data_IF_220009582116
#
_entry.id   IF_220009582116
#
_cell.length_a   1.000
_cell.length_b   1.000
_cell.length_c   1.000
_cell.angle_alpha   90.00
_cell.angle_beta   90.00
_cell.angle_gamma   90.00
#
_symmetry.space_group_name_H-M   'P 1'
#
loop_
_entity.id
_entity.type
_entity.pdbx_description
1 polymer ?
#
# COMPACT_ATOMS: atom_id res chain seq x y z
N UNK A 1 73.60 31.31 -17.43
CA UNK A 1 72.30 31.38 -17.17
C UNK A 1 71.39 31.17 -18.18
N UNK A 2 71.10 29.86 -17.76
CA UNK A 2 69.62 29.51 -16.78
C UNK A 2 68.44 29.81 -17.78
N UNK A 3 67.69 29.14 -18.49
CA UNK A 3 66.24 28.89 -18.90
C UNK A 3 65.76 28.33 -17.64
N UNK A 4 64.37 28.90 -17.27
CA UNK A 4 62.79 28.11 -17.23
C UNK A 4 62.63 28.02 -15.81
N UNK A 5 61.16 28.57 -15.73
CA UNK A 5 60.02 27.22 -14.76
C UNK A 5 59.94 28.02 -13.21
N UNK A 6 58.67 28.34 -13.33
CA UNK A 6 57.66 28.00 -11.55
C UNK A 6 57.72 29.39 -10.93
N UNK A 7 57.32 29.85 -9.65
CA UNK A 7 55.91 28.97 -9.59
C UNK A 7 54.90 30.24 -8.76
N UNK A 8 53.72 29.97 -8.51
CA UNK A 8 52.79 30.55 -7.45
C UNK A 8 52.19 32.03 -7.56
N UNK A 9 51.04 32.77 -6.82
CA UNK A 9 50.51 32.39 -5.47
C UNK A 9 48.95 32.46 -5.57
N UNK A 10 48.19 32.21 -4.53
CA UNK A 10 46.77 32.49 -4.46
C UNK A 10 46.42 33.89 -3.97
N UNK A 11 45.23 34.13 -4.18
CA UNK A 11 44.96 35.49 -3.79
C UNK A 11 43.11 35.38 -3.40
N UNK A 12 43.51 35.29 -1.79
CA UNK A 12 42.04 35.09 -0.63
C UNK A 12 40.98 36.03 -0.67
N UNK A 13 39.76 36.40 -0.44
CA UNK A 13 38.63 36.61 0.48
C UNK A 13 38.53 38.00 0.15
N UNK A 14 36.95 38.24 -0.08
CA UNK A 14 36.01 38.92 1.16
C UNK A 14 34.77 37.97 1.28
N UNK A 15 34.10 38.19 2.62
CA UNK A 15 33.10 37.64 3.00
C UNK A 15 32.40 38.57 3.78
N UNK A 16 30.77 38.43 3.84
CA UNK A 16 29.73 38.95 4.46
C UNK A 16 28.84 39.59 3.42
N UNK A 17 27.57 40.01 3.41
CA UNK A 17 26.88 39.44 4.73
C UNK A 17 25.13 38.75 4.02
N UNK A 18 24.68 37.65 3.90
CA UNK A 18 23.39 37.10 4.93
C UNK A 18 22.34 38.35 4.88
N UNK A 19 21.24 37.72 4.30
CA UNK A 19 20.07 38.04 4.13
C UNK A 19 19.07 37.21 3.93
N UNK A 20 18.93 35.68 4.62
CA UNK A 20 18.40 34.32 4.14
C UNK A 20 17.24 34.71 4.80
N UNK A 21 15.95 34.77 3.93
CA UNK A 21 14.56 34.35 4.34
C UNK A 21 13.80 33.74 2.99
N UNK A 22 14.37 32.35 3.43
CA UNK A 22 14.11 31.08 2.73
C UNK A 22 12.80 30.48 2.94
N UNK A 23 12.10 30.47 2.10
CA UNK A 23 10.32 30.31 1.87
C UNK A 23 10.24 28.52 1.31
N UNK A 24 9.17 28.27 2.61
CA UNK A 24 9.17 26.37 2.19
C UNK A 24 9.21 25.97 1.31
N UNK A 25 8.83 27.09 -0.17
CA UNK A 25 8.76 26.59 -1.38
C UNK A 25 10.35 26.35 -2.31
N UNK A 26 11.25 26.49 -1.97
CA UNK A 26 13.17 26.59 -2.14
C UNK A 26 13.39 24.97 -1.87
N UNK A 27 12.96 23.89 -1.34
CA UNK A 27 12.90 22.93 -1.68
C UNK A 27 12.74 21.93 -3.11
N UNK A 28 13.48 22.95 -4.08
CA UNK A 28 12.47 22.41 -5.25
C UNK A 28 14.24 21.14 -5.36
N UNK A 29 13.60 20.11 -6.03
CA UNK A 29 14.40 18.72 -6.65
C UNK A 29 16.10 19.51 -7.10
N UNK A 30 16.79 19.84 -6.65
CA UNK A 30 17.77 19.67 -7.03
C UNK A 30 18.80 18.80 -6.87
N UNK A 31 18.30 17.58 -7.33
CA UNK A 31 19.32 16.28 -7.60
C UNK A 31 19.63 16.67 -9.27
N UNK A 32 20.73 17.47 -9.11
CA UNK A 32 21.28 17.79 -10.26
C UNK A 32 22.15 16.16 -10.84
N UNK A 33 22.44 15.49 -9.64
CA UNK A 33 22.97 14.37 -10.23
C UNK A 33 22.02 13.28 -10.69
N UNK A 34 21.85 13.37 -11.94
CA UNK A 34 20.95 12.55 -12.86
C UNK A 34 21.97 11.27 -12.35
N UNK A 35 21.51 9.90 -11.33
CA UNK A 35 22.20 9.03 -11.25
C UNK A 35 22.43 8.08 -12.80
N UNK A 36 22.76 8.34 -13.41
CA UNK A 36 23.43 8.14 -15.02
C UNK A 36 23.05 6.71 -14.84
N UNK A 37 23.42 5.59 -13.76
CA UNK A 37 23.40 4.38 -14.01
C UNK A 37 22.63 3.78 -14.03
N UNK A 38 21.13 3.83 -14.25
CA UNK A 38 20.12 3.31 -14.40
C UNK A 38 19.06 3.58 -16.08
N UNK A 39 19.46 3.08 -16.78
CA UNK A 39 18.76 3.03 -18.19
C UNK A 39 16.76 2.84 -17.87
N UNK A 40 16.55 4.02 -17.95
CA UNK A 40 14.83 4.12 -17.94
C UNK A 40 14.41 4.16 -19.32
N UNK A 41 14.87 4.23 -20.18
CA UNK A 41 14.33 4.34 -21.46
C UNK A 41 13.43 3.51 -21.63
N UNK A 42 13.29 2.46 -21.02
CA UNK A 42 11.79 1.90 -21.08
C UNK A 42 10.98 1.15 -19.79
N UNK A 43 11.07 2.52 -19.54
CA UNK A 43 10.58 2.93 -17.60
C UNK A 43 8.88 2.79 -18.24
N UNK A 44 8.12 3.00 -17.10
CA UNK A 44 6.65 2.66 -17.00
C UNK A 44 6.51 4.17 -16.91
N UNK A 45 5.38 4.15 -17.76
CA UNK A 45 5.04 6.00 -17.66
C UNK A 45 4.15 6.16 -16.38
N UNK A 46 4.32 7.90 -16.23
CA UNK A 46 3.44 8.57 -14.77
C UNK A 46 2.21 7.84 -15.00
N UNK A 47 1.59 7.53 -15.96
CA UNK A 47 0.09 7.03 -15.92
C UNK A 47 -0.03 5.17 -15.66
N UNK A 48 0.87 4.64 -15.80
CA UNK A 48 1.21 3.30 -15.59
C UNK A 48 1.21 3.15 -14.18
N UNK A 49 2.48 4.06 -13.51
CA UNK A 49 2.58 4.15 -12.13
C UNK A 49 1.04 4.74 -11.04
N UNK A 50 0.58 5.66 -11.71
CA UNK A 50 -0.81 5.89 -11.11
C UNK A 50 -1.85 4.74 -11.04
N UNK A 51 -1.50 3.93 -11.71
CA UNK A 51 -2.59 2.97 -11.89
C UNK A 51 -2.38 1.64 -10.95
N UNK A 52 -1.06 1.70 -11.27
CA UNK A 52 -0.49 0.60 -9.55
C UNK A 52 -0.59 1.33 -8.35
N UNK A 53 -0.39 2.63 -7.96
CA UNK A 53 -0.71 3.25 -6.64
C UNK A 53 -2.11 3.13 -6.41
N UNK A 54 -3.05 3.33 -7.43
CA UNK A 54 -4.96 3.42 -7.12
C UNK A 54 -5.02 1.71 -6.98
N UNK A 55 -4.55 1.30 -7.78
CA UNK A 55 -4.80 -0.54 -7.45
C UNK A 55 -4.28 -0.93 -6.40
N UNK A 56 -3.62 -0.80 -5.59
CA UNK A 56 -2.90 -0.92 -4.35
C UNK A 56 -3.69 -0.68 -3.33
N UNK A 57 -3.28 0.74 -2.94
CA UNK A 57 -4.02 1.87 -2.28
C UNK A 57 -5.48 1.22 -2.66
N UNK A 58 -6.37 1.38 -3.19
CA UNK A 58 -7.93 1.11 -3.23
C UNK A 58 -8.69 -0.18 -3.04
N UNK A 59 -7.65 -1.26 -3.61
CA UNK A 59 -7.67 -2.55 -3.06
C UNK A 59 -8.77 -3.12 -1.93
N UNK A 60 -8.91 -3.81 -1.27
CA UNK A 60 -10.13 -4.44 -0.02
C UNK A 60 -10.54 -3.09 0.46
N UNK A 61 -9.45 -2.67 1.05
CA UNK A 61 -9.75 -1.98 2.57
C UNK A 61 -10.83 -0.81 2.09
N UNK A 62 -11.23 -0.11 1.03
CA UNK A 62 -12.19 0.44 0.85
C UNK A 62 -13.46 -0.25 0.92
N UNK A 63 -13.72 -1.49 1.10
CA UNK A 63 -14.97 -2.28 1.17
C UNK A 63 -15.32 -2.58 2.74
N UNK A 64 -14.01 -2.04 3.53
CA UNK A 64 -14.44 -1.99 5.06
C UNK A 64 -14.97 -0.76 5.55
N UNK A 65 -14.40 0.45 4.72
CA UNK A 65 -14.52 2.06 5.50
C UNK A 65 -16.03 1.75 5.86
N UNK A 66 -17.16 1.64 5.66
CA UNK A 66 -18.38 1.89 6.33
C UNK A 66 -18.39 1.25 8.03
N UNK A 67 -17.75 0.09 7.59
CA UNK A 67 -17.95 -0.90 9.03
C UNK A 67 -16.89 0.44 10.03
N UNK A 68 -15.53 0.85 9.65
CA UNK A 68 -14.64 2.13 10.38
C UNK A 68 -15.42 3.04 10.78
N UNK A 69 -16.81 3.32 10.53
CA UNK A 69 -17.59 4.67 10.54
C UNK A 69 -18.44 3.96 11.51
N UNK A 70 -19.32 2.34 11.43
CA UNK A 70 -19.89 2.46 12.12
C UNK A 70 -18.98 1.88 13.72
N UNK A 71 -17.87 2.37 13.40
CA UNK A 71 -17.27 2.02 14.59
C UNK A 71 -16.57 2.75 15.09
N UNK A 72 -16.35 3.95 14.15
CA UNK A 72 -15.79 5.48 14.74
C UNK A 72 -16.69 6.46 15.24
N UNK A 73 -18.44 5.89 14.47
CA UNK A 73 -18.99 7.41 14.15
C UNK A 73 -18.49 8.43 13.02
N UNK A 74 -19.30 9.33 12.66
CA UNK A 74 -18.63 10.49 11.90
C UNK A 74 -17.62 11.33 11.81
N UNK A 75 -16.94 11.12 13.16
CA UNK A 75 -15.81 11.31 13.12
C UNK A 75 -14.69 10.47 12.26
N UNK A 76 -14.90 9.61 11.69
CA UNK A 76 -14.04 8.93 10.80
C UNK A 76 -13.96 9.18 9.39
N UNK A 77 -14.79 10.05 8.79
CA UNK A 77 -14.43 11.33 8.00
C UNK A 77 -13.23 12.32 7.81
N UNK A 78 -13.42 12.64 9.38
CA UNK A 78 -11.95 13.79 9.54
C UNK A 78 -10.56 12.61 9.86
N UNK A 79 -11.02 11.39 10.33
CA UNK A 79 -9.51 10.62 10.66
C UNK A 79 -9.41 10.32 9.03
N UNK A 80 -10.23 9.81 8.24
CA UNK A 80 -10.37 9.70 6.48
C UNK A 80 -9.05 11.02 6.05
N UNK A 81 -10.01 11.80 6.13
CA UNK A 81 -8.84 13.41 5.60
C UNK A 81 -7.37 12.93 6.01
N UNK A 82 -7.45 12.83 7.45
CA UNK A 82 -6.58 12.58 8.52
C UNK A 82 -5.17 11.93 7.97
N UNK A 83 -5.18 10.55 7.50
CA UNK A 83 -4.97 9.52 6.89
C UNK A 83 -4.48 9.92 5.26
N UNK A 84 -5.32 10.41 4.55
CA UNK A 84 -5.26 10.77 3.53
C UNK A 84 -4.08 11.80 3.36
N UNK A 85 -3.52 12.59 3.98
CA UNK A 85 -3.13 13.42 3.99
C UNK A 85 -1.47 13.15 4.53
N UNK A 86 -1.01 12.22 5.66
CA UNK A 86 -0.30 11.64 6.18
C UNK A 86 0.71 10.47 5.18
N UNK A 87 -0.83 10.19 4.40
CA UNK A 87 -0.61 8.83 3.54
C UNK A 87 0.29 9.62 2.49
N UNK A 88 0.11 10.74 1.85
CA UNK A 88 0.43 11.86 0.97
C UNK A 88 1.67 12.00 1.43
N UNK A 89 2.10 12.23 2.33
CA UNK A 89 3.20 12.70 3.16
C UNK A 89 4.15 11.74 3.19
N UNK A 90 4.32 10.44 3.61
CA UNK A 90 4.48 9.47 4.08
C UNK A 90 4.99 9.07 2.63
N UNK A 91 4.31 8.73 1.96
CA UNK A 91 4.45 8.23 0.41
C UNK A 91 5.97 9.74 -0.42
N UNK A 92 6.03 10.83 0.04
CA UNK A 92 6.66 11.63 -0.61
C UNK A 92 8.34 11.47 -0.08
N UNK A 93 7.98 11.66 1.69
CA UNK A 93 9.60 11.08 2.44
C UNK A 93 9.81 9.77 2.17
N UNK A 94 9.42 8.74 1.81
CA UNK A 94 9.87 7.32 1.48
C UNK A 94 10.85 7.33 0.11
N UNK A 95 10.15 8.30 -0.52
CA UNK A 95 11.29 8.40 -1.56
C UNK A 95 12.01 9.23 -1.71
N UNK A 96 12.32 10.32 -1.06
CA UNK A 96 12.99 10.99 -0.55
C UNK A 96 14.11 10.54 0.21
N UNK A 97 13.54 9.35 0.98
CA UNK A 97 14.95 8.48 1.68
C UNK A 97 15.85 8.10 0.91
N UNK A 98 14.90 7.27 -0.28
CA UNK A 98 15.96 5.93 -1.45
C UNK A 98 16.64 7.43 -2.12
N UNK A 99 16.87 8.15 -2.16
CA UNK A 99 17.85 9.27 -2.69
C UNK A 99 18.98 9.92 -1.62
N UNK A 100 18.65 9.67 -0.62
CA UNK A 100 19.43 10.32 0.86
C UNK A 100 20.97 9.61 0.93
N UNK A 101 21.62 9.14 -0.15
CA UNK A 101 22.77 8.61 0.25
C UNK A 101 23.91 8.79 -0.78
N UNK A 102 24.68 9.45 -0.80
CA UNK A 102 25.74 9.55 -1.96
C UNK A 102 26.24 8.33 -2.62
N UNK A 103 25.96 7.67 -2.40
CA UNK A 103 26.22 5.94 -2.98
C UNK A 103 25.24 5.38 -4.05
N UNK A 104 24.51 6.39 -4.58
CA UNK A 104 23.91 6.12 -5.31
C UNK A 104 21.64 5.77 -4.65
N UNK A 105 21.18 5.80 -5.35
CA UNK A 105 19.44 5.42 -5.03
C UNK A 105 19.48 3.90 -4.40
N UNK A 106 19.22 3.89 -3.16
CA UNK A 106 18.69 2.53 -2.85
C UNK A 106 17.43 2.16 -3.68
N UNK A 107 17.34 0.75 -3.59
CA UNK A 107 16.58 -0.12 -4.82
C UNK A 107 15.00 -0.23 -3.60
N UNK A 108 15.37 -0.57 -2.42
CA UNK A 108 14.13 -1.82 -1.81
C UNK A 108 13.75 -0.97 0.05
N UNK A 109 12.76 -0.80 0.50
CA UNK A 109 12.39 -0.39 1.66
C UNK A 109 13.49 -0.99 3.04
N UNK A 110 13.70 -1.79 2.34
CA UNK A 110 14.95 -2.78 3.29
C UNK A 110 16.39 -2.46 3.01
N UNK A 111 16.64 -1.38 1.91
CA UNK A 111 18.00 -0.84 1.68
C UNK A 111 18.12 0.73 2.24
N UNK A 112 16.99 1.43 2.86
CA UNK A 112 16.57 2.45 3.31
C UNK A 112 16.78 2.36 4.81
N UNK A 113 15.79 1.29 5.50
CA UNK A 113 16.46 0.92 6.52
C UNK A 113 17.98 0.59 7.27
N UNK A 114 18.24 -0.16 6.33
CA UNK A 114 19.83 -0.46 6.42
C UNK A 114 20.65 0.58 6.42
N UNK A 115 20.50 1.90 5.35
CA UNK A 115 21.05 2.82 5.54
C UNK A 115 21.23 3.70 6.32
N UNK A 116 19.78 3.68 7.34
CA UNK A 116 19.49 4.60 8.61
C UNK A 116 20.08 3.93 9.87
N UNK A 117 19.79 2.52 10.13
CA UNK A 117 19.71 1.38 11.42
C UNK A 117 20.83 0.79 11.19
N UNK A 118 21.46 0.30 10.03
CA UNK A 118 21.87 -1.10 9.76
C UNK A 118 21.66 -2.12 10.04
N UNK A 119 22.10 -3.09 9.75
CA UNK A 119 21.55 -4.47 9.32
C UNK A 119 20.21 -4.96 10.14
N UNK A 120 20.13 -4.36 11.05
CA UNK A 120 19.10 -5.26 11.94
C UNK A 120 18.12 -3.97 11.82
N UNK A 121 17.74 -2.85 11.56
CA UNK A 121 16.68 -2.08 10.97
C UNK A 121 15.92 -2.37 9.81
N UNK A 122 17.36 -3.23 8.49
CA UNK A 122 16.75 -3.46 7.55
C UNK A 122 16.10 -4.78 8.09
N UNK A 123 16.18 -5.92 8.54
CA UNK A 123 15.80 -6.95 8.70
C UNK A 123 14.34 -6.58 9.38
N UNK A 124 14.43 -6.07 9.98
CA UNK A 124 12.81 -5.36 11.15
C UNK A 124 12.42 -5.19 9.88
N UNK A 125 12.45 -3.75 8.94
CA UNK A 125 11.61 -3.59 7.71
C UNK A 125 11.48 -4.49 6.76
N UNK A 126 12.28 -5.47 6.59
CA UNK A 126 12.30 -6.53 5.77
C UNK A 126 10.76 -7.29 6.40
N UNK A 127 11.14 -7.70 7.47
CA UNK A 127 10.32 -8.35 8.13
C UNK A 127 8.55 -8.04 8.04
N UNK A 128 8.48 -6.32 8.65
CA UNK A 128 6.95 -6.32 7.96
C UNK A 128 6.90 -6.14 6.54
N UNK A 129 7.87 -5.95 6.12
CA UNK A 129 7.41 -5.34 4.45
C UNK A 129 6.67 -6.68 3.78
N UNK A 130 7.50 -8.59 4.36
CA UNK A 130 7.47 -9.49 4.09
C UNK A 130 6.04 -9.83 4.76
N UNK A 131 5.47 -9.76 6.00
CA UNK A 131 4.25 -9.60 6.58
C UNK A 131 2.93 -8.97 5.87
N UNK A 132 3.36 -8.07 5.00
CA UNK A 132 2.29 -7.35 4.45
C UNK A 132 2.13 -7.65 2.86
N UNK A 133 3.28 -8.48 2.34
CA UNK A 133 3.65 -8.44 1.18
C UNK A 133 3.19 -10.31 0.42
N UNK A 134 2.74 -11.10 1.45
CA UNK A 134 2.37 -12.50 1.17
C UNK A 134 0.96 -12.60 1.97
N UNK A 135 0.97 -11.55 3.38
CA UNK A 135 -0.50 -11.81 4.06
C UNK A 135 -1.57 -10.97 3.20
N UNK A 136 -1.03 -9.55 2.68
CA UNK A 136 -2.67 -9.58 1.82
C UNK A 136 -2.86 -10.25 0.72
N UNK A 137 -2.07 -10.84 0.03
CA UNK A 137 -2.63 -11.76 -1.35
C UNK A 137 -3.03 -13.16 -0.44
N UNK A 138 -2.87 -13.41 0.96
CA UNK A 138 -3.53 -14.90 1.44
C UNK A 138 -4.91 -13.83 1.99
N UNK A 139 -5.23 -12.98 2.20
CA UNK A 139 -6.05 -12.30 2.07
C UNK A 139 -6.72 -12.66 1.21
N UNK A 140 -6.98 -11.51 -0.23
CA UNK A 140 -6.71 -11.64 -1.29
C UNK A 140 -7.61 -12.88 -1.68
N UNK A 141 -6.72 -14.42 -1.83
CA UNK A 141 -7.05 -15.32 -2.35
C UNK A 141 -8.65 -16.15 -1.17
N UNK A 142 -8.37 -15.94 -0.03
CA UNK A 142 -9.55 -16.55 0.48
C UNK A 142 -10.90 -15.88 0.58
N UNK A 143 -10.95 -13.84 0.06
CA UNK A 143 -11.77 -13.43 -0.37
C UNK A 143 -12.27 -14.09 -1.42
N UNK A 144 -11.70 -14.29 -2.46
CA UNK A 144 -11.58 -14.78 -4.03
C UNK A 144 -12.60 -16.30 -3.69
N UNK A 145 -12.21 -16.75 -3.04
CA UNK A 145 -12.56 -18.52 -2.89
C UNK A 145 -13.80 -18.29 -1.94
N UNK A 146 -14.36 -17.41 -1.29
CA UNK A 146 -15.48 -17.35 -0.56
C UNK A 146 -16.37 -16.57 -1.14
N UNK A 147 -15.87 -15.58 -2.11
CA UNK A 147 -17.04 -15.12 -3.25
C UNK A 147 -17.33 -16.15 -4.22
N UNK A 148 -16.30 -16.40 -4.92
CA UNK A 148 -16.94 -17.82 -5.49
C UNK A 148 -17.99 -18.79 -5.25
N UNK A 149 -17.73 -19.14 -4.17
CA UNK A 149 -18.17 -20.11 -3.23
C UNK A 149 -20.00 -19.23 -2.86
N UNK A 150 -19.66 -18.58 -2.99
CA UNK A 150 -21.17 -18.01 -2.52
C UNK A 150 -21.93 -17.52 -3.72
N UNK A 151 -21.16 -17.57 -5.00
CA UNK A 151 -21.74 -16.79 -6.28
C UNK A 151 -22.13 -18.50 -7.12
N UNK A 152 -21.59 -19.80 -6.39
CA UNK A 152 -21.45 -21.17 -7.01
C UNK A 152 -22.57 -21.83 -6.10
N UNK A 153 -23.02 -21.45 -4.89
CA UNK A 153 -24.25 -21.76 -4.22
C UNK A 153 -25.41 -22.15 -5.09
N UNK A 154 -26.05 -23.41 -4.90
CA UNK A 154 -27.28 -23.88 -5.68
C UNK A 154 -26.81 -24.11 -7.16
N UNK A 155 -26.12 -24.13 -7.39
CA UNK A 155 -25.18 -24.13 -8.71
C UNK A 155 -24.57 -25.62 -9.08
N UNK A 156 -24.03 -26.36 -10.20
CA UNK A 156 -23.60 -27.61 -10.66
C UNK A 156 -21.76 -27.51 -10.11
N UNK A 157 -21.78 -26.13 -9.52
CA UNK A 157 -20.49 -25.07 -9.88
C UNK A 157 -20.14 -25.55 -7.89
N UNK A 158 -21.09 -25.89 -7.52
CA UNK A 158 -21.27 -25.92 -5.84
C UNK A 158 -20.14 -26.63 -5.37
N UNK A 159 -18.94 -25.60 -4.70
CA UNK A 159 -17.33 -26.85 -4.51
C UNK A 159 -17.14 -25.69 -2.91
N UNK A 160 -16.10 -26.18 -2.46
CA UNK A 160 -15.87 -25.61 -0.92
C UNK A 160 -15.17 -24.31 -1.72
N UNK A 161 -15.44 -23.07 -0.39
CA UNK A 161 -14.29 -22.12 -0.48
C UNK A 161 -13.04 -22.38 -0.68
N UNK A 162 -12.53 -23.64 -0.01
CA UNK A 162 -10.88 -23.97 0.25
C UNK A 162 -10.63 -24.67 -1.39
N UNK A 163 -11.51 -25.14 -2.38
CA UNK A 163 -11.18 -25.25 -3.79
C UNK A 163 -11.40 -24.42 -4.54
N UNK A 164 -12.35 -23.39 -4.14
CA UNK A 164 -12.37 -22.47 -5.29
C UNK A 164 -10.97 -21.33 -4.97
N UNK A 165 -10.57 -21.14 -3.40
CA UNK A 165 -9.28 -20.48 -3.50
C UNK A 165 -8.10 -21.23 -4.11
N UNK A 166 -7.91 -22.69 -4.25
CA UNK A 166 -6.86 -23.28 -4.77
C UNK A 166 -6.97 -22.55 -6.60
N UNK A 167 -8.19 -22.96 -7.02
CA UNK A 167 -8.33 -22.97 -8.53
C UNK A 167 -8.45 -21.27 -8.82
N UNK A 168 -8.25 -20.33 -8.05
CA UNK A 168 -8.16 -19.03 -8.01
C UNK A 168 -6.58 -18.95 -8.20
N UNK A 169 -5.95 -19.62 -6.95
CA UNK A 169 -4.46 -19.43 -6.97
C UNK A 169 -3.71 -19.79 -8.30
N UNK A 170 -4.12 -20.86 -9.06
CA UNK A 170 -3.36 -21.73 -10.33
C UNK A 170 -3.71 -20.45 -11.16
N UNK A 171 -5.13 -19.71 -11.08
CA UNK A 171 -5.33 -18.87 -12.25
C UNK A 171 -4.19 -17.74 -11.90
N UNK A 172 -4.40 -17.23 -10.73
CA UNK A 172 -3.44 -16.04 -10.92
C UNK A 172 -1.73 -16.52 -10.60
N UNK A 173 -1.60 -18.01 -10.46
CA UNK A 173 -0.21 -17.95 -10.71
C UNK A 173 0.37 -17.96 -12.18
N UNK A 174 -0.26 -18.12 -13.03
CA UNK A 174 0.10 -17.84 -14.20
C UNK A 174 0.33 -16.53 -14.84
N UNK A 175 -0.26 -15.21 -14.70
CA UNK A 175 0.21 -14.26 -14.97
C UNK A 175 1.24 -13.84 -14.48
N UNK A 176 0.99 -13.90 -12.52
CA UNK A 176 2.54 -14.00 -11.57
C UNK A 176 4.14 -14.58 -12.18
N UNK A 177 4.06 -15.66 -12.68
CA UNK A 177 4.69 -16.11 -13.36
C UNK A 177 5.56 -15.59 -14.06
N UNK A 178 4.55 -15.17 -15.16
CA UNK A 178 5.05 -14.48 -16.78
C UNK A 178 5.28 -12.97 -16.23
N UNK A 179 4.77 -12.27 -15.77
CA UNK A 179 4.94 -10.76 -15.42
C UNK A 179 6.14 -10.86 -14.52
N UNK A 180 6.85 -10.15 -15.05
CA UNK A 180 8.42 -10.23 -14.27
C UNK A 180 8.76 -8.37 -13.63
N UNK A 181 8.05 -7.03 -14.83
CA UNK A 181 8.33 -6.20 -13.97
C UNK A 181 6.59 -5.50 -13.51
N UNK A 182 6.98 -4.04 -12.70
CA UNK A 182 6.06 -3.45 -12.16
C UNK A 182 5.28 -2.61 -13.33
N UNK A 183 5.78 -2.74 -14.69
CA UNK A 183 5.66 -1.63 -16.03
C UNK A 183 4.67 -2.94 -16.52
N UNK A 184 4.88 -4.26 -16.57
CA UNK A 184 3.81 -5.37 -17.19
C UNK A 184 2.86 -5.49 -16.27
N UNK A 185 2.80 -5.32 -14.94
CA UNK A 185 2.08 -5.23 -14.03
C UNK A 185 0.57 -4.07 -13.87
N UNK A 186 1.03 -3.10 -14.47
CA UNK A 186 0.44 -1.84 -14.61
C UNK A 186 -0.96 -1.89 -15.55
N UNK A 187 -0.72 -2.75 -16.41
CA UNK A 187 -1.93 -2.94 -17.57
C UNK A 187 -2.71 -3.91 -16.66
N UNK A 188 -2.72 -4.50 -15.83
CA UNK A 188 -3.04 -5.30 -14.98
C UNK A 188 -3.97 -4.59 -14.27
N UNK A 189 -3.24 -3.58 -13.32
CA UNK A 189 -3.81 -2.61 -12.71
C UNK A 189 -4.74 -1.21 -13.08
N UNK A 190 -4.43 -1.22 -14.00
CA UNK A 190 -5.42 -0.17 -14.71
C UNK A 190 -7.08 -1.21 -15.21
N UNK A 191 -6.57 -2.17 -15.12
CA UNK A 191 -8.22 -3.08 -15.22
C UNK A 191 -8.47 -3.38 -13.57
N UNK A 192 -8.00 -3.33 -12.98
CA UNK A 192 -8.29 -3.72 -11.55
C UNK A 192 -8.80 -2.14 -10.82
N UNK A 193 -8.68 -0.62 -11.66
CA UNK A 193 -9.16 0.50 -11.18
C UNK A 193 -10.35 1.06 -11.70
N UNK A 194 -10.49 0.07 -13.09
CA UNK A 194 -11.85 0.26 -13.61
C UNK A 194 -12.94 -0.71 -12.95
N UNK A 195 -12.49 -2.13 -12.13
CA UNK A 195 -13.23 -2.78 -11.82
C UNK A 195 -13.52 -2.24 -10.44
N UNK A 196 -12.79 -1.35 -9.89
CA UNK A 196 -13.14 -1.31 -8.44
C UNK A 196 -13.95 0.14 -8.43
N UNK A 197 -13.58 1.29 -9.56
CA UNK A 197 -14.62 1.91 -9.88
C UNK A 197 -15.76 1.78 -9.92
N UNK A 198 -16.46 0.58 -10.69
CA UNK A 198 -17.62 0.19 -11.05
C UNK A 198 -18.29 0.15 -9.51
N UNK A 199 -17.78 -0.87 -8.81
CA UNK A 199 -17.92 -1.52 -8.01
C UNK A 199 -18.17 0.13 -6.85
N UNK A 200 -17.85 0.40 -6.79
CA UNK A 200 -18.05 1.95 -5.67
C UNK A 200 -19.29 2.73 -6.21
N UNK A 201 -19.94 2.65 -7.90
CA UNK A 201 -20.64 3.08 -8.35
C UNK A 201 -21.85 2.04 -8.09
N UNK A 202 -21.98 0.97 -8.36
CA UNK A 202 -22.75 0.44 -8.26
C UNK A 202 -23.50 0.14 -6.51
N UNK A 203 -22.62 0.38 -5.56
CA UNK A 203 -22.76 0.11 -4.10
C UNK A 203 -24.02 1.74 -3.89
N UNK A 204 -22.86 2.72 -4.43
CA UNK A 204 -23.18 4.00 -4.52
C UNK A 204 -24.90 3.60 -4.92
N UNK A 205 -25.37 3.39 -5.80
CA UNK A 205 -26.50 3.47 -6.73
C UNK A 205 -27.41 2.76 -6.14
N UNK A 206 -27.15 1.39 -5.25
CA UNK A 206 -27.71 0.16 -4.48
C UNK A 206 -28.15 1.11 -3.14
N UNK A 207 -26.66 1.58 -2.47
CA UNK A 207 -27.37 2.59 -1.57
C UNK A 207 -28.45 3.60 -1.39
N UNK A 208 -28.46 3.96 -2.75
CA UNK A 208 -29.58 5.30 -3.21
C UNK A 208 -31.03 4.62 -3.05
N UNK A 209 -31.07 3.39 -3.69
CA UNK A 209 -32.06 2.83 -4.06
C UNK A 209 -32.67 2.47 -2.68
N UNK A 210 -31.59 1.69 -2.09
CA UNK A 210 -32.09 0.93 -0.75
C UNK A 210 -32.41 1.88 0.78
N UNK A 211 -31.88 2.65 0.43
CA UNK A 211 -32.37 4.17 1.31
C UNK A 211 -33.54 4.27 2.26
N UNK A 212 -35.15 4.38 1.18
CA UNK A 212 -36.07 4.08 1.84
C UNK A 212 -36.74 2.68 2.31
N UNK A 213 -35.70 1.97 2.16
CA UNK A 213 -36.61 0.31 2.73
C UNK A 213 -35.73 0.52 4.20
N UNK A 214 -34.31 0.83 4.50
CA UNK A 214 -33.83 1.06 5.76
C UNK A 214 -33.97 2.15 6.54
N UNK A 215 -34.87 2.11 7.55
CA UNK A 215 -36.08 2.69 8.38
C UNK A 215 -34.71 2.74 9.97
N UNK A 216 -34.90 3.56 10.86
CA UNK A 216 -34.52 3.61 12.17
C UNK A 216 -32.78 3.07 12.06
N UNK A 217 -31.96 3.38 11.37
CA UNK A 217 -30.86 3.25 11.27
C UNK A 217 -30.59 4.68 11.60
N UNK A 218 -29.22 3.48 13.13
CA UNK A 218 -28.73 4.57 14.24
C UNK A 218 -27.38 5.09 13.74
N UNK A 219 -27.06 6.57 13.88
CA UNK A 219 -25.52 6.69 13.47
C UNK A 219 -24.98 7.76 14.84
N UNK A 220 -24.18 7.04 15.09
CA UNK A 220 -23.26 8.36 15.78
C UNK A 220 -22.18 9.06 15.83
N UNK A 221 -22.40 10.07 16.37
CA UNK A 221 -21.06 11.16 15.45
C UNK A 221 -19.91 10.85 16.64
N UNK A 222 -19.78 10.31 17.74
CA UNK A 222 -18.32 9.73 17.58
C UNK A 222 -18.49 8.03 19.03
N UNK A 223 -18.09 7.19 18.51
CA UNK A 223 -17.92 6.26 19.59
C UNK A 223 -16.68 5.96 20.06
N UNK A 224 -16.38 6.67 21.03
CA UNK A 224 -14.82 7.07 21.70
C UNK A 224 -14.20 5.95 22.20
N UNK A 225 -15.34 4.24 22.88
CA UNK A 225 -14.61 3.00 23.38
C UNK A 225 -13.89 2.46 21.75
N UNK A 226 -14.54 2.54 20.47
CA UNK A 226 -13.91 2.32 19.16
C UNK A 226 -13.49 3.12 18.40
N UNK A 227 -13.17 4.26 18.80
CA UNK A 227 -12.69 5.51 18.25
C UNK A 227 -10.88 4.94 17.45
N UNK A 228 -9.87 4.17 18.39
CA UNK A 228 -9.11 4.18 18.32
C UNK A 228 -8.52 3.02 16.72
N UNK A 229 -9.91 2.23 17.08
CA UNK A 229 -10.10 0.79 16.13
C UNK A 229 -10.77 1.21 14.78
N UNK A 230 -11.21 2.72 14.30
CA UNK A 230 -11.74 3.31 13.50
C UNK A 230 -10.25 3.61 12.77
N UNK A 231 -9.84 4.41 13.66
CA UNK A 231 -8.63 4.90 13.21
C UNK A 231 -7.52 4.12 12.55
N UNK A 232 -7.15 3.10 13.20
CA UNK A 232 -6.94 1.88 12.63
C UNK A 232 -7.03 1.26 11.31
N UNK A 233 -8.38 0.97 11.10
CA UNK A 233 -9.19 0.34 10.21
C UNK A 233 -8.45 1.31 9.04
N UNK A 234 -9.29 2.71 9.19
CA UNK A 234 -9.39 4.05 8.40
C UNK A 234 -7.89 4.60 7.68
N UNK A 235 -6.75 4.02 8.99
CA UNK A 235 -5.30 4.65 8.29
C UNK A 235 -4.99 3.42 7.25
N UNK A 236 -4.97 1.83 7.88
CA UNK A 236 -4.90 0.69 7.07
C UNK A 236 -5.35 1.04 5.43
N UNK A 237 -6.53 1.57 5.00
CA UNK A 237 -6.60 1.20 3.67
C UNK A 237 -5.78 2.75 3.02
N UNK A 238 -4.83 3.42 3.66
CA UNK A 238 -3.76 4.47 2.52
C UNK A 238 -2.54 3.68 2.71
N UNK A 239 -2.57 1.88 2.84
CA UNK A 239 -1.20 1.33 2.58
C UNK A 239 -0.31 1.02 1.28
N UNK A 240 -0.33 1.86 0.77
CA UNK A 240 0.96 1.81 -0.24
C UNK A 240 2.64 1.99 -0.10
N UNK A 241 3.12 1.98 0.78
CA UNK A 241 4.56 2.49 1.48
C UNK A 241 5.34 1.27 0.74
N UNK A 242 4.77 -0.05 1.36
CA UNK A 242 5.34 -1.69 0.61
C UNK A 242 5.73 -1.50 -0.78
N UNK A 243 5.54 -0.74 -1.74
CA UNK A 243 5.57 -1.19 -3.21
C UNK A 243 6.25 -0.02 -3.62
N UNK A 244 6.19 0.94 -2.73
CA UNK A 244 6.26 2.52 -3.59
C UNK A 244 8.17 2.29 -3.51
N UNK A 245 8.82 2.24 -3.35
CA UNK A 245 10.63 1.99 -3.90
C UNK A 245 10.46 0.90 -5.62
N UNK A 246 9.77 -0.02 -5.08
CA UNK A 246 9.60 -0.68 -6.78
C UNK A 246 8.77 -0.07 -7.37
N UNK A 247 7.57 0.33 -7.16
CA UNK A 247 6.49 1.03 -8.21
C UNK A 247 7.59 2.45 -8.73
N UNK A 248 8.06 3.51 -8.16
CA UNK A 248 9.45 4.54 -8.33
C UNK A 248 10.14 3.89 -9.53
N UNK A 249 10.67 2.66 -8.81
CA UNK A 249 12.42 2.27 -9.60
C UNK A 249 11.59 2.44 -11.35
N UNK A 250 10.43 1.87 -11.39
CA UNK A 250 9.81 1.75 -12.53
C UNK A 250 9.97 2.86 -13.52
N UNK A 251 9.33 3.58 -13.08
CA UNK A 251 9.23 4.88 -13.50
C UNK A 251 10.38 5.29 -14.95
N UNK A 252 9.65 5.78 -15.43
CA UNK A 252 10.60 6.96 -16.84
C UNK A 252 10.89 7.98 -16.14
N UNK A 253 10.22 8.88 -15.46
CA UNK A 253 10.61 9.83 -14.76
C UNK A 253 10.28 9.81 -13.77
N UNK A 254 11.11 9.17 -12.37
CA UNK A 254 10.99 9.65 -11.08
C UNK A 254 10.24 11.04 -10.61
N UNK A 255 11.05 12.17 -11.33
CA UNK A 255 10.52 13.68 -10.37
C UNK A 255 8.95 13.65 -10.79
N UNK A 256 8.18 13.15 -11.65
CA UNK A 256 7.05 13.08 -11.63
C UNK A 256 6.34 12.53 -10.16
N UNK A 257 7.07 11.77 -9.21
CA UNK A 257 6.22 10.82 -8.44
C UNK A 257 5.72 11.42 -7.31
N UNK A 258 5.75 12.81 -6.59
CA UNK A 258 5.03 12.93 -5.92
C UNK A 258 3.58 13.57 -6.72
N UNK A 259 3.47 14.23 -7.95
CA UNK A 259 2.53 14.71 -8.18
C UNK A 259 1.33 12.80 -8.70
N UNK A 260 2.43 11.61 -9.03
CA UNK A 260 1.51 10.60 -9.37
C UNK A 260 0.85 9.92 -7.92
N UNK A 261 1.70 10.07 -7.22
CA UNK A 261 1.28 9.47 -5.89
C UNK A 261 -0.03 10.77 -5.44
N UNK A 262 0.20 11.79 -5.17
CA UNK A 262 -0.95 12.76 -4.37
C UNK A 262 -1.84 12.21 -5.68
N UNK A 263 -1.90 12.52 -6.97
CA UNK A 263 -3.21 12.01 -7.70
C UNK A 263 -3.95 11.16 -7.41
N UNK A 264 -3.31 9.69 -6.97
CA UNK A 264 -3.51 8.59 -7.04
C UNK A 264 -4.12 7.77 -5.98
N UNK A 265 -3.12 8.63 -4.80
CA UNK A 265 -3.75 8.40 -3.22
C UNK A 265 -5.05 9.67 -3.11
N UNK A 266 -5.17 10.86 -3.80
CA UNK A 266 -6.63 11.84 -3.63
C UNK A 266 -7.81 11.09 -4.23
N UNK A 267 -7.40 10.04 -5.51
CA UNK A 267 -8.25 9.31 -5.89
C UNK A 267 -8.94 8.19 -5.11
N UNK A 268 -8.05 7.49 -4.83
CA UNK A 268 -8.27 6.61 -3.78
C UNK A 268 -9.67 7.63 -2.56
N UNK A 269 -8.78 8.14 -2.09
CA UNK A 269 -9.72 9.20 -0.73
C UNK A 269 -10.92 9.78 -1.67
N UNK A 270 -10.78 10.38 -2.11
CA UNK A 270 -12.86 9.88 -3.11
C UNK A 270 -13.54 9.18 -3.38
N UNK A 271 -13.04 7.71 -3.83
CA UNK A 271 -13.77 6.59 -4.02
C UNK A 271 -13.83 6.10 -2.30
N UNK A 272 -13.08 6.63 -1.21
CA UNK A 272 -12.87 5.84 -0.15
C UNK A 272 -14.46 6.87 0.51
N UNK A 273 -14.39 8.14 0.52
CA UNK A 273 -15.54 8.91 0.69
C UNK A 273 -16.32 8.80 0.65
N UNK A 274 -17.09 7.91 -1.01
CA UNK A 274 -18.31 7.94 -1.61
C UNK A 274 -18.76 6.74 -0.66
N UNK A 275 -17.73 5.44 -1.12
CA UNK A 275 -18.13 4.22 0.07
C UNK A 275 -18.51 4.42 1.50
N UNK A 276 -17.54 5.51 2.47
CA UNK A 276 -17.84 5.53 3.74
C UNK A 276 -19.09 5.93 4.14
N UNK A 277 -19.38 7.12 3.04
CA UNK A 277 -20.61 7.90 2.98
C UNK A 277 -21.68 7.29 3.29
N UNK A 278 -21.96 6.89 1.71
CA UNK A 278 -23.39 5.95 1.45
C UNK A 278 -23.36 4.95 2.28
N UNK A 279 -22.38 3.92 2.39
CA UNK A 279 -22.75 2.82 2.90
C UNK A 279 -22.87 3.45 4.48
N UNK A 280 -22.41 4.04 5.14
CA UNK A 280 -22.97 4.79 6.75
C UNK A 280 -24.25 4.90 6.75
N UNK A 281 -24.70 6.18 6.04
CA UNK A 281 -25.59 6.50 6.11
C UNK A 281 -27.18 5.84 5.85
N UNK A 282 -26.82 4.83 5.04
CA UNK A 282 -27.71 4.12 4.53
C UNK A 282 -27.64 2.88 5.73
N UNK A 283 -26.92 2.10 6.14
CA UNK A 283 -26.94 0.50 6.66
C UNK A 283 -26.65 1.21 8.57
N UNK A 284 -25.90 2.24 8.98
CA UNK A 284 -25.13 2.66 10.10
C UNK A 284 -24.77 1.32 10.86
N UNK A 285 -25.40 1.05 11.77
CA UNK A 285 -24.96 0.17 12.78
C UNK A 285 -25.15 -1.29 12.22
N UNK A 286 -26.05 -1.36 10.90
CA UNK A 286 -25.85 -2.84 10.11
C UNK A 286 -25.08 -3.09 9.22
N UNK A 287 -24.08 -1.82 8.62
CA UNK A 287 -23.53 -2.35 8.11
C UNK A 287 -22.57 -3.14 8.29
N UNK A 288 -21.95 -3.94 6.70
CA UNK A 288 -20.88 -5.23 7.03
C UNK A 288 -19.88 -4.76 6.49
N UNK A 289 -18.84 -5.42 6.41
CA UNK A 289 -17.83 -5.78 5.73
C UNK A 289 -17.52 -7.25 4.95
N UNK A 290 -17.09 -6.97 3.89
CA UNK A 290 -17.38 -6.26 2.35
C UNK A 290 -18.92 -5.47 2.78
N UNK A 291 -18.86 -4.52 2.46
CA UNK A 291 -20.29 -3.17 2.14
C UNK A 291 -21.10 -4.27 1.16
N UNK A 292 -20.72 -4.18 0.11
CA UNK A 292 -21.58 -5.56 -0.71
C UNK A 292 -22.71 -6.18 0.26
N UNK A 293 -22.11 -6.97 0.94
CA UNK A 293 -22.78 -7.76 1.64
C UNK A 293 -24.08 -7.21 2.29
N UNK A 294 -24.44 -6.00 2.81
CA UNK A 294 -25.33 -4.67 3.17
C UNK A 294 -26.39 -5.09 2.07
N UNK A 295 -25.81 -4.42 1.01
CA UNK A 295 -26.48 -4.38 -0.06
C UNK A 295 -27.61 -5.52 -0.47
N UNK A 296 -28.85 -4.97 -1.18
CA UNK A 296 -30.14 -6.24 -1.55
C UNK A 296 -29.57 -7.73 -2.11
N UNK A 297 -30.30 -8.28 -2.40
CA UNK A 297 -30.09 -9.36 -2.63
C UNK A 297 -30.17 -9.45 -4.21
N UNK A 298 -29.55 -9.43 -5.10
CA UNK A 298 -29.76 -9.62 -6.70
C UNK A 298 -29.11 -9.07 -7.69
N UNK A 299 -29.25 -9.22 -8.93
CA UNK A 299 -28.41 -8.90 -10.08
C UNK A 299 -26.98 -8.10 -9.50
N UNK A 300 -27.31 -6.55 -9.35
CA UNK A 300 -26.23 -5.72 -8.75
C UNK A 300 -25.24 -6.13 -7.56
N UNK A 301 -25.72 -6.91 -6.76
CA UNK A 301 -25.07 -7.69 -5.83
C UNK A 301 -24.34 -8.93 -6.37
N UNK A 302 -24.32 -9.34 -7.32
CA UNK A 302 -23.55 -10.08 -8.03
C UNK A 302 -22.74 -9.89 -8.78
N UNK A 303 -23.15 -9.00 -9.80
CA UNK A 303 -21.93 -8.27 -10.16
C UNK A 303 -21.07 -7.32 -9.62
N UNK A 304 -21.30 -6.59 -8.34
CA UNK A 304 -19.98 -6.00 -7.83
C UNK A 304 -19.33 -7.20 -6.77
N UNK A 305 -20.12 -8.66 -6.68
CA UNK A 305 -19.29 -9.64 -6.25
C UNK A 305 -18.15 -10.28 -7.22
N UNK A 306 -18.67 -10.17 -8.61
CA UNK A 306 -17.48 -10.78 -9.47
C UNK A 306 -16.76 -9.72 -10.10
N UNK A 307 -16.76 -8.07 -10.21
CA UNK A 307 -16.05 -6.95 -10.00
C UNK A 307 -15.04 -7.07 -9.49
N UNK A 308 -15.60 -7.33 -7.86
CA UNK A 308 -14.49 -6.86 -6.55
C UNK A 308 -13.26 -8.46 -6.54
N UNK A 309 -13.95 -9.22 -6.71
CA UNK A 309 -13.35 -10.73 -6.89
C UNK A 309 -12.06 -10.71 -8.21
N UNK A 310 -12.50 -10.00 -9.28
CA UNK A 310 -11.61 -9.33 -10.57
C UNK A 310 -10.73 -8.64 -9.80
N UNK A 311 -10.80 -7.65 -9.48
CA UNK A 311 -10.28 -6.52 -8.82
C UNK A 311 -8.70 -6.87 -8.28
N UNK A 312 -9.14 -7.74 -7.19
CA UNK A 312 -8.39 -8.53 -5.91
C UNK A 312 -7.77 -9.46 -6.74
N UNK A 313 -7.85 -10.46 -7.58
CA UNK A 313 -6.99 -11.42 -8.53
C UNK A 313 -6.01 -10.91 -9.41
N UNK A 314 -6.18 -9.66 -9.73
CA UNK A 314 -5.25 -8.51 -10.15
C UNK A 314 -4.60 -7.84 -9.29
N UNK A 315 -4.83 -7.46 -8.48
CA UNK A 315 -3.59 -7.23 -7.35
C UNK A 315 -2.92 -7.66 -6.36
N UNK A 316 -2.81 -9.14 -6.43
CA UNK A 316 -2.17 -9.94 -5.52
C UNK A 316 -1.05 -9.93 -6.54
N UNK A 317 -0.70 -10.20 -7.70
CA UNK A 317 0.21 -10.15 -9.02
C UNK A 317 1.28 -9.37 -8.87
N UNK A 318 1.09 -8.17 -8.41
CA UNK A 318 1.42 -6.63 -7.80
C UNK A 318 1.91 -6.68 -6.76
N UNK A 319 1.70 -7.05 -5.52
CA UNK A 319 2.06 -7.43 -4.31
C UNK A 319 3.19 -8.62 -4.06
N UNK A 320 3.01 -9.52 -4.45
CA UNK A 320 4.09 -10.78 -4.64
C UNK A 320 4.95 -10.44 -5.60
N UNK A 321 4.60 -9.89 -6.73
CA UNK A 321 5.88 -9.43 -7.61
C UNK A 321 7.27 -8.30 -6.88
N UNK A 322 6.39 -7.40 -5.53
CA UNK A 322 7.62 -6.93 -4.94
C UNK A 322 8.27 -7.54 -3.80
N UNK A 323 7.37 -8.58 -3.70
CA UNK A 323 8.53 -9.38 -2.62
C UNK A 323 9.43 -10.11 -3.50
N UNK A 324 8.86 -10.51 -4.57
CA UNK A 324 10.02 -11.15 -5.58
C UNK A 324 11.09 -10.41 -6.13
N UNK A 325 10.89 -8.99 -5.93
CA UNK A 325 12.29 -8.20 -6.24
C UNK A 325 13.10 -7.80 -5.07
N UNK A 326 12.25 -7.73 -3.91
CA UNK A 326 13.08 -7.67 -2.59
C UNK A 326 13.62 -8.92 -2.51
N UNK A 327 13.36 -10.37 -2.65
CA UNK A 327 14.36 -11.35 -2.37
C UNK A 327 15.14 -11.53 -3.89
N UNK A 328 15.00 -10.91 -5.09
CA UNK A 328 15.88 -11.42 -6.17
C UNK A 328 17.26 -10.67 -5.91
N UNK A 329 16.63 -9.47 -4.85
CA UNK A 329 18.36 -7.95 -4.47
C UNK A 329 18.51 -8.91 -3.85
N UNK A 330 18.10 -9.66 -2.77
CA UNK A 330 18.69 -10.22 -1.47
C UNK A 330 19.68 -11.34 -2.08
N UNK A 331 19.68 -11.87 -2.80
CA UNK A 331 20.03 -12.81 -3.59
C UNK A 331 21.36 -12.55 -5.06
N UNK A 332 20.99 -11.31 -4.83
CA UNK A 332 21.76 -10.53 -6.61
C UNK A 332 21.63 -11.97 -7.63
N UNK A 333 19.86 -12.15 -7.92
CA UNK A 333 19.78 -12.61 -9.05
C UNK A 333 19.57 -11.54 -10.39
N UNK A 334 21.09 -11.31 -10.69
CA UNK A 334 20.70 -10.48 -12.13
C UNK A 334 21.32 -11.63 -13.14
N UNK A 335 20.76 -11.21 -14.46
CA UNK A 335 21.85 -11.84 -15.79
C UNK A 335 22.56 -11.86 -15.86
N UNK A 336 23.81 -11.23 -15.32
CA UNK A 336 24.78 -10.92 -15.25
C UNK A 336 25.45 -12.67 -15.09
N UNK A 337 25.07 -12.39 -13.26
CA UNK A 337 25.44 -13.86 -12.40
C UNK A 337 24.93 -15.27 -13.13
N UNK A 338 23.51 -15.30 -13.80
CA UNK A 338 23.75 -16.16 -13.66
C UNK A 338 23.36 -16.82 -15.16
N UNK A 339 23.37 -15.81 -16.35
CA UNK A 339 22.43 -15.90 -17.65
C UNK A 339 21.10 -15.91 -18.24
N UNK A 340 20.81 -15.60 -18.99
CA UNK A 340 19.26 -15.41 -19.03
C UNK A 340 18.42 -16.58 -18.99
N UNK A 341 18.91 -17.68 -19.56
CA UNK A 341 17.90 -19.00 -19.19
C UNK A 341 18.21 -19.33 -17.58
N UNK A 342 18.92 -19.42 -17.16
CA UNK A 342 18.93 -20.11 -15.49
C UNK A 342 18.15 -18.83 -14.38
N UNK A 343 18.35 -17.69 -14.51
CA UNK A 343 17.91 -16.08 -14.62
C UNK A 343 16.14 -16.60 -14.20
N UNK A 344 16.23 -17.18 -15.49
CA UNK A 344 14.41 -17.20 -15.73
C UNK A 344 13.92 -18.49 -14.96
N UNK A 345 14.62 -19.09 -15.14
CA UNK A 345 14.13 -20.59 -14.01
C UNK A 345 13.99 -20.75 -12.71
N UNK A 346 15.61 -19.51 -12.51
CA UNK A 346 15.38 -18.97 -10.37
C UNK A 346 14.34 -18.23 -10.09
N UNK A 347 13.72 -16.98 -11.30
CA UNK A 347 12.59 -16.50 -10.61
C UNK A 347 11.38 -17.25 -11.24
N UNK A 348 10.87 -17.91 -12.11
CA UNK A 348 9.99 -18.85 -12.65
C UNK A 348 9.37 -19.91 -10.89
N UNK A 349 10.99 -20.26 -10.42
CA UNK A 349 10.80 -21.41 -9.21
C UNK A 349 10.31 -20.47 -7.85
N UNK A 350 11.13 -19.51 -7.80
CA UNK A 350 10.45 -18.16 -6.35
C UNK A 350 9.30 -18.36 -6.61
N UNK A 351 8.94 -17.49 -7.74
CA UNK A 351 7.18 -17.20 -7.93
C UNK A 351 6.86 -18.66 -7.87
N UNK A 352 6.83 -19.97 -8.10
CA UNK A 352 5.81 -20.85 -8.28
C UNK A 352 5.94 -21.33 -6.54
N UNK A 353 6.66 -21.30 -6.07
CA UNK A 353 7.01 -21.51 -4.45
C UNK A 353 6.27 -20.67 -3.73
N UNK A 354 6.57 -19.38 -3.73
CA UNK A 354 5.96 -18.06 -2.75
C UNK A 354 4.38 -18.29 -3.19
N UNK A 355 4.28 -18.59 -4.61
CA UNK A 355 2.54 -18.57 -4.58
C UNK A 355 1.86 -19.84 -3.82
N UNK A 356 2.88 -21.06 -3.99
CA UNK A 356 2.48 -22.65 -3.44
C UNK A 356 2.08 -22.04 -1.99
N UNK A 357 2.90 -21.16 -1.12
CA UNK A 357 3.55 -21.11 0.18
C UNK A 357 1.99 -20.03 0.21
N UNK A 358 1.45 -19.24 -0.14
CA UNK A 358 0.80 -18.47 -0.12
C UNK A 358 -0.40 -19.07 0.05
N UNK A 359 -1.05 -19.66 -0.97
CA UNK A 359 -2.53 -20.38 -1.27
C UNK A 359 -2.05 -21.21 -0.21
N UNK A 360 -1.54 -22.74 0.31
CA UNK A 360 -1.38 -23.26 1.51
C UNK A 360 -2.00 -22.42 3.08
N UNK A 361 -1.10 -21.25 2.67
CA UNK A 361 -1.81 -20.40 3.95
C UNK A 361 -3.22 -20.14 4.04
N UNK A 362 -3.81 -19.76 3.17
CA UNK A 362 -4.91 -19.29 2.80
C UNK A 362 -5.78 -20.83 2.57
N UNK A 363 -5.63 -21.70 2.33
CA UNK A 363 -6.49 -23.11 2.61
C UNK A 363 -5.89 -23.27 4.56
N UNK A 364 -5.35 -22.92 5.07
CA UNK A 364 -4.70 -23.34 6.33
C UNK A 364 -5.47 -22.13 7.42
N UNK A 365 -5.68 -21.12 7.32
CA UNK A 365 -6.08 -20.04 7.51
C UNK A 365 -7.68 -19.74 6.64
N UNK A 366 -8.89 -20.46 7.20
CA UNK A 366 -9.89 -20.05 6.63
C UNK A 366 -10.78 -18.40 7.29
N UNK A 367 -10.10 -18.07 8.05
CA UNK A 367 -11.29 -17.00 8.63
C UNK A 367 -10.30 -15.40 8.41
N UNK A 368 -10.83 -14.98 7.34
CA UNK A 368 -10.64 -13.47 6.76
C UNK A 368 -10.75 -12.94 7.59
N UNK A 369 -11.23 -12.66 8.48
CA UNK A 369 -11.41 -11.09 9.31
C UNK A 369 -10.18 -11.36 10.59
N UNK A 370 -10.10 -12.45 11.31
CA UNK A 370 -9.23 -12.57 12.03
C UNK A 370 -7.67 -12.32 11.19
N UNK A 371 -7.45 -12.70 9.73
CA UNK A 371 -5.96 -12.32 9.22
C UNK A 371 -6.27 -11.24 8.83
N UNK A 372 -6.74 -10.67 8.91
CA UNK A 372 -7.01 -9.11 8.07
C UNK A 372 -6.58 -7.97 8.77
N UNK A 373 -7.52 -8.19 10.47
CA UNK A 373 -7.24 -7.89 11.65
C UNK A 373 -5.36 -7.48 11.86
N UNK A 374 -4.86 -8.65 12.26
CA UNK A 374 -3.29 -9.24 12.69
C UNK A 374 -2.55 -8.50 11.39
N UNK A 375 -2.88 -8.73 10.33
CA UNK A 375 -2.04 -8.01 9.42
C UNK A 375 -1.92 -6.82 9.13
N UNK A 376 -3.33 -6.11 9.10
CA UNK A 376 -3.32 -4.31 9.00
C UNK A 376 -3.06 -3.92 10.50
N UNK A 377 -2.96 -3.88 11.52
CA UNK A 377 -2.99 -3.93 12.26
C UNK A 377 -1.73 -3.70 12.61
N UNK A 378 -0.88 -4.31 12.62
CA UNK A 378 0.28 -4.55 13.40
C UNK A 378 1.41 -4.49 12.31
N UNK A 379 1.74 -4.39 10.82
CA UNK A 379 2.57 -4.39 10.15
C UNK A 379 2.27 -2.97 9.03
N UNK A 380 0.94 -1.91 9.08
CA UNK A 380 0.76 -1.31 8.11
C UNK A 380 0.82 -0.17 9.13
N UNK A 381 0.49 0.30 9.89
CA UNK A 381 0.46 1.21 10.84
C UNK A 381 2.27 1.68 10.88
N UNK A 382 3.11 0.48 11.48
CA UNK A 382 4.60 0.64 11.12
C UNK A 382 5.03 1.37 9.73
N UNK A 383 4.62 0.09 9.23
CA UNK A 383 5.39 0.75 8.15
C UNK A 383 4.65 1.82 7.23
N UNK A 384 3.68 2.34 7.24
CA UNK A 384 2.74 3.20 6.75
C UNK A 384 3.08 4.58 7.44
N UNK A 385 3.31 4.74 8.43
CA UNK A 385 3.16 6.04 10.16
C UNK A 385 4.75 6.12 10.23
N UNK A 386 5.14 5.21 10.72
CA UNK A 386 6.40 5.25 12.01
C UNK A 386 7.92 5.23 11.25
N UNK A 387 7.89 4.50 9.97
CA UNK A 387 9.09 3.63 9.64
C UNK A 387 9.46 4.74 8.50
N UNK A 388 8.57 5.58 7.54
CA UNK A 388 8.59 6.62 6.55
C UNK A 388 9.75 7.72 7.51
N UNK A 389 8.89 7.62 8.30
CA UNK A 389 9.41 9.06 9.29
C UNK A 389 10.38 9.11 10.07
N UNK A 390 10.83 7.83 10.77
CA UNK A 390 11.70 7.53 11.73
C UNK A 390 12.87 7.78 10.80
N UNK A 391 12.56 6.91 9.64
CA UNK A 391 13.50 6.75 8.41
C UNK A 391 14.04 8.10 7.98
N UNK A 392 13.29 9.04 7.26
CA UNK A 392 13.55 10.33 7.66
C UNK A 392 14.34 10.97 8.13
N UNK A 393 13.96 11.49 9.48
CA UNK A 393 14.42 12.15 10.47
C UNK A 393 15.89 11.57 10.30
N UNK A 394 16.31 10.35 10.67
CA UNK A 394 17.09 9.77 10.76
C UNK A 394 18.01 10.37 9.34
N UNK A 395 18.17 9.67 8.37
CA UNK A 395 19.07 9.93 7.13
C UNK A 395 19.36 11.47 6.63
N UNK A 396 18.03 12.39 7.19
CA UNK A 396 18.23 13.77 6.24
C UNK A 396 18.37 14.80 7.57
N UNK A 397 18.52 14.34 9.35
CA UNK A 397 18.59 15.30 9.93
C UNK A 397 17.45 15.91 10.70
N UNK A 398 17.53 16.31 11.88
CA UNK A 398 16.34 17.02 12.54
C UNK A 398 16.99 18.73 12.26
N UNK A 399 17.72 18.83 12.67
CA UNK A 399 18.00 20.26 13.08
C UNK A 399 17.86 22.02 11.70
N UNK A 400 17.98 21.52 10.99
CA UNK A 400 17.72 22.32 9.64
C UNK A 400 16.08 22.21 9.09
N UNK A 401 15.23 21.18 9.68
CA UNK A 401 13.95 21.47 9.64
C UNK A 401 12.96 22.53 10.33
N UNK A 402 11.83 22.99 9.60
CA UNK A 402 11.49 23.84 9.85
C UNK A 402 10.12 23.43 11.10
N UNK A 403 9.65 23.91 12.04
CA UNK A 403 8.62 23.44 13.30
C UNK A 403 7.80 22.33 12.61
N UNK A 404 6.78 23.40 11.96
CA UNK A 404 6.37 22.42 11.33
C UNK A 404 6.19 21.31 10.80
N UNK A 405 7.22 20.57 10.55
CA UNK A 405 7.79 19.88 9.36
C UNK A 405 7.62 18.77 10.45
N UNK A 406 8.55 18.93 11.59
CA UNK A 406 8.71 18.51 12.97
C UNK A 406 7.05 18.05 13.78
N UNK A 407 6.31 18.58 13.54
CA UNK A 407 5.36 18.99 14.10
C UNK A 407 4.13 17.79 13.28
N UNK A 408 4.36 18.01 12.17
CA UNK A 408 3.46 17.37 11.23
C UNK A 408 4.33 15.68 11.41
N UNK A 409 5.37 15.46 11.23
CA UNK A 409 6.36 14.04 11.61
C UNK A 409 5.79 13.57 12.91
N UNK A 410 6.09 14.36 13.72
CA UNK A 410 5.51 14.12 15.71
C UNK A 410 4.12 12.98 15.50
N UNK A 411 2.99 14.41 15.28
CA UNK A 411 2.10 13.71 14.39
C UNK A 411 1.38 12.45 13.77
N UNK A 412 2.15 12.36 12.67
CA UNK A 412 1.94 11.19 12.36
C UNK A 412 2.58 9.66 12.94
N UNK A 413 3.37 9.94 13.89
CA UNK A 413 4.62 9.19 14.77
C UNK A 413 3.20 8.58 15.90
N UNK A 414 2.60 9.55 16.49
CA UNK A 414 1.64 9.71 17.19
C UNK A 414 0.26 8.39 16.76
N UNK A 415 -0.23 8.71 15.67
CA UNK A 415 -1.47 8.41 15.60
C UNK A 415 -1.16 7.01 14.66
N UNK A 416 0.59 6.56 14.42
CA UNK A 416 0.77 5.60 14.18
C UNK A 416 1.01 4.76 15.09
N UNK A 417 1.47 5.00 16.51
CA UNK A 417 1.55 3.84 17.90
C UNK A 417 0.70 3.89 18.03
N UNK A 418 -1.01 5.33 18.16
CA UNK A 418 -1.97 4.61 18.95
C UNK A 418 -2.55 3.47 18.04
N UNK A 419 -2.68 3.69 16.37
CA UNK A 419 -3.12 2.53 15.57
C UNK A 419 -2.18 1.39 16.03
N UNK A 420 -1.03 1.12 15.94
CA UNK A 420 -0.46 -0.04 16.41
C UNK A 420 -0.73 -0.52 17.43
N UNK A 421 -0.80 0.30 18.50
CA UNK A 421 -1.36 -0.33 20.23
C UNK A 421 -2.62 -1.05 19.93
N UNK A 422 -3.50 -0.51 19.28
CA UNK A 422 -5.26 -0.54 19.73
C UNK A 422 -5.66 -1.47 18.79
N UNK A 423 -5.02 -1.21 17.29
CA UNK A 423 -5.66 -2.28 16.46
C UNK A 423 -4.44 -3.37 16.98
N UNK A 424 -2.99 -3.58 17.25
CA UNK A 424 -2.81 -5.36 17.51
C UNK A 424 -4.03 -5.58 19.07
N UNK A 425 -4.53 -4.73 19.81
CA UNK A 425 -5.06 -5.44 21.02
C UNK A 425 -6.42 -5.89 20.11
N UNK A 426 -7.25 -5.12 19.60
CA UNK A 426 -8.16 -5.77 18.52
C UNK A 426 -7.98 -6.68 18.08
N UNK A 427 -6.95 -7.34 17.03
CA UNK A 427 -6.85 -8.35 16.41
C UNK A 427 -6.90 -9.34 17.49
N UNK A 428 -5.92 -9.21 18.53
CA UNK A 428 -5.71 -10.60 18.97
C UNK A 428 -7.18 -11.00 20.09
N UNK A 429 -7.83 -10.06 20.17
CA UNK A 429 -9.16 -10.16 20.55
C UNK A 429 -10.17 -10.89 19.38
N UNK A 430 -10.19 -10.24 18.03
CA UNK A 430 -11.06 -10.68 17.02
C UNK A 430 -10.23 -12.22 16.98
N UNK A 431 -9.07 -12.73 17.05
CA UNK A 431 -8.50 -13.85 16.39
C UNK A 431 -8.83 -14.79 17.91
N UNK A 432 -9.13 -14.65 18.93
CA UNK A 432 -9.56 -14.93 20.45
C UNK A 432 -10.87 -15.74 20.07
N UNK A 433 -11.78 -14.82 19.64
CA UNK A 433 -13.35 -14.95 19.27
C UNK A 433 -12.96 -15.72 18.42
N UNK A 434 -12.60 -16.21 17.09
CA UNK A 434 -13.19 -16.48 16.10
C UNK A 434 -12.42 -18.00 16.18
N UNK A 435 -11.31 -18.32 17.08
CA UNK A 435 -10.59 -19.49 17.67
C UNK A 435 -11.09 -20.43 18.91
N UNK A 436 -12.42 -19.17 19.49
CA UNK A 436 -13.56 -19.82 20.52
C UNK A 436 -14.90 -20.27 19.98
N UNK A 437 -15.29 -19.88 18.88
CA UNK A 437 -16.41 -20.72 18.11
C UNK A 437 -16.16 -21.83 17.28
#
# INVERSE_FOLDING_TARGET
MSFNEKTADVGHKELATSSNSISSTDFEYESNNSFDDVDRTNGASSLMTYFNVVCVVAGTGILGLPVALRQGGWIGLFILFLSWTMSTYTASILIRCLYATDKGRLTTYKAIATAAFGAIGGWITFFFNTWILLGVPVLYLVLCGSNINALAAGTPAELSATIWTIICAAFIGVPFVLVKTMKEVAWMSAFGVITIVLVVLIVLVMCAIDRPNQIDVHHDVVIWEMFPIALSTISFSFGGNVIYPHVEASMKKPKDWNKVAAAGLATCAAMYYIMAVSGYLVYGDRAESPIYNSIPDGVPKIIATVMITLSILVSVPLLMTSFSLDIEEMFNVTVERHGKVKELLIRAVLRILTMAGVTVIACVVPYFGALMSLIGAFANCTLIFLFPVILYLKLTGVRNKPFYELAWCFLVCLLGIVGLIFGTIEAVKELIAAYSS
#
